data_IF_649360982677
#
_entry.id   IF_649360982677
#
_cell.length_a   1.000
_cell.length_b   1.000
_cell.length_c   1.000
_cell.angle_alpha   90.00
_cell.angle_beta   90.00
_cell.angle_gamma   90.00
#
_symmetry.space_group_name_H-M   'P 1'
#
loop_
_entity.id
_entity.type
_entity.pdbx_description
1 polymer ?
#
# COMPACT_ATOMS: atom_id res chain seq x y z
N UNK A 1 -15.92 19.65 -8.82
CA UNK A 1 -15.82 18.94 -7.63
C UNK A 1 -14.39 18.29 -7.61
N UNK A 2 -14.15 18.77 -6.54
CA UNK A 2 -12.48 17.61 -6.28
C UNK A 2 -13.15 16.13 -5.99
N UNK A 3 -12.33 15.44 -6.85
CA UNK A 3 -12.60 14.33 -7.53
C UNK A 3 -11.38 13.56 -5.91
N UNK A 4 -11.09 13.89 -5.02
CA UNK A 4 -10.55 13.55 -3.87
C UNK A 4 -11.14 12.42 -3.19
N UNK A 5 -10.47 11.15 -2.85
CA UNK A 5 -10.80 10.24 -2.21
C UNK A 5 -10.42 10.29 -0.94
N UNK A 6 -9.48 10.80 -0.06
CA UNK A 6 -9.45 11.15 1.26
C UNK A 6 -8.60 12.62 1.29
N UNK A 7 -8.84 13.35 2.35
CA UNK A 7 -8.17 14.81 2.50
C UNK A 7 -7.71 14.87 3.76
N UNK A 8 -6.44 15.26 3.99
CA UNK A 8 -5.91 15.09 5.74
C UNK A 8 -5.52 16.66 5.11
N UNK A 9 -6.65 17.49 6.59
CA UNK A 9 -6.12 18.79 7.07
C UNK A 9 -5.37 18.69 8.48
N UNK A 10 -4.34 19.27 8.71
CA UNK A 10 -3.82 19.75 9.70
C UNK A 10 -2.88 18.62 10.48
N UNK A 11 -3.18 17.34 9.77
CA UNK A 11 -3.30 16.27 10.50
C UNK A 11 -2.27 15.66 11.59
N UNK A 12 -1.71 15.49 12.45
CA UNK A 12 -1.03 14.90 13.15
C UNK A 12 -1.37 13.65 14.21
N UNK A 13 -0.43 12.78 14.04
CA UNK A 13 -0.31 11.43 14.66
C UNK A 13 0.88 11.61 16.16
N UNK A 14 0.50 11.72 16.93
CA UNK A 14 2.10 11.23 18.46
C UNK A 14 1.67 10.40 19.05
N UNK A 15 2.80 9.34 19.85
CA UNK A 15 2.74 8.11 20.34
C UNK A 15 2.84 8.32 22.10
N UNK A 16 2.48 8.02 23.05
CA UNK A 16 2.51 8.14 24.25
C UNK A 16 3.45 6.94 24.52
N UNK A 17 4.23 7.11 25.55
CA UNK A 17 5.15 6.25 25.46
C UNK A 17 5.69 6.50 27.00
N UNK A 18 5.68 6.21 27.91
CA UNK A 18 5.91 5.82 29.79
C UNK A 18 6.29 7.73 29.93
N UNK A 19 4.98 8.46 29.52
CA UNK A 19 5.70 9.92 30.23
C UNK A 19 5.92 10.38 29.11
N UNK A 20 6.27 10.41 28.17
CA UNK A 20 7.21 11.05 27.03
C UNK A 20 5.58 10.81 25.76
N UNK A 21 6.03 11.75 25.25
CA UNK A 21 5.01 12.23 23.72
C UNK A 21 5.87 12.36 22.52
N UNK A 22 5.86 11.03 21.54
CA UNK A 22 7.02 11.26 20.37
C UNK A 22 6.13 11.60 19.61
N UNK A 23 6.54 12.69 18.52
CA UNK A 23 5.64 13.07 17.59
C UNK A 23 5.99 12.14 15.93
N UNK A 24 4.72 11.70 15.48
CA UNK A 24 5.24 10.54 14.21
C UNK A 24 5.12 11.71 12.99
N UNK A 25 3.85 12.30 12.71
CA UNK A 25 3.09 12.86 11.58
C UNK A 25 2.89 14.32 12.29
N UNK A 26 3.31 15.79 11.96
CA UNK A 26 3.13 16.80 12.26
C UNK A 26 2.20 18.09 11.22
N UNK A 27 1.21 18.49 11.43
CA UNK A 27 0.59 18.93 10.37
C UNK A 27 0.16 18.92 8.67
N UNK A 28 -0.16 17.48 8.46
CA UNK A 28 -0.08 16.88 7.40
C UNK A 28 -1.17 17.41 6.27
N UNK A 29 -0.84 18.06 5.48
CA UNK A 29 -2.01 18.48 4.36
C UNK A 29 -1.97 17.61 3.17
N UNK A 30 -2.99 16.89 3.28
CA UNK A 30 -2.53 16.13 1.66
C UNK A 30 -3.55 15.60 0.76
N UNK A 31 -4.21 15.76 0.13
CA UNK A 31 -5.39 15.35 -1.02
C UNK A 31 -4.91 13.75 -1.63
N UNK A 32 -5.64 12.91 -1.49
CA UNK A 32 -5.30 11.49 -2.60
C UNK A 32 -6.69 11.37 -3.29
N UNK A 33 -6.21 11.12 -4.50
CA UNK A 33 -7.24 11.61 -5.80
C UNK A 33 -7.68 10.08 -5.88
N UNK A 34 -9.23 10.26 -6.07
CA UNK A 34 -9.45 8.92 -6.93
C UNK A 34 -9.04 8.24 -7.97
N UNK A 35 -8.79 7.42 -8.02
CA UNK A 35 -8.13 6.72 -9.24
C UNK A 35 -6.77 6.83 -9.39
N UNK A 36 -5.49 7.94 -8.56
CA UNK A 36 -4.31 7.73 -8.55
C UNK A 36 -3.42 6.60 -8.34
N UNK A 37 -2.06 6.27 -8.33
CA UNK A 37 -1.15 6.05 -7.87
C UNK A 37 -0.64 6.56 -6.88
N UNK A 38 -0.45 7.07 -5.79
CA UNK A 38 0.49 8.18 -4.68
C UNK A 38 1.21 6.85 -4.27
N UNK A 39 2.64 7.76 -4.33
CA UNK A 39 4.06 6.78 -3.45
C UNK A 39 4.29 8.22 -2.59
N UNK A 40 4.15 7.33 -1.29
CA UNK A 40 4.90 8.22 -0.23
C UNK A 40 6.65 7.60 0.10
N UNK A 41 7.21 8.16 0.09
CA UNK A 41 8.51 8.17 -0.37
C UNK A 41 9.22 9.26 0.85
N UNK A 42 10.29 8.53 1.50
CA UNK A 42 11.34 8.93 2.68
C UNK A 42 12.25 7.89 3.40
N UNK A 43 12.91 8.56 3.98
CA UNK A 43 14.11 7.63 4.96
C UNK A 43 12.89 6.94 5.94
N UNK A 44 13.52 5.28 6.38
CA UNK A 44 12.97 5.00 7.86
C UNK A 44 12.71 5.96 9.54
N UNK A 45 11.67 5.49 9.55
CA UNK A 45 11.12 6.58 10.48
C UNK A 45 10.24 8.19 10.52
N UNK A 46 10.50 8.27 8.70
CA UNK A 46 9.49 9.81 8.39
C UNK A 46 8.30 10.03 8.60
N UNK A 47 7.40 8.85 9.47
CA UNK A 47 5.92 8.98 9.17
C UNK A 47 5.17 8.07 8.36
N UNK A 48 6.11 7.41 7.11
CA UNK A 48 4.81 6.96 5.68
C UNK A 48 4.08 5.87 6.89
N UNK A 49 4.54 4.44 7.39
CA UNK A 49 3.63 3.75 7.71
C UNK A 49 2.65 4.39 8.77
N UNK A 50 2.85 5.40 9.42
CA UNK A 50 1.79 6.02 10.67
C UNK A 50 1.00 6.68 9.63
N UNK A 51 0.78 7.22 8.76
CA UNK A 51 0.11 7.45 7.40
C UNK A 51 -0.43 6.34 6.85
N UNK A 52 -0.09 5.33 6.10
CA UNK A 52 -0.82 4.65 6.20
C UNK A 52 -1.79 3.73 7.21
N UNK A 53 -1.08 3.75 8.63
CA UNK A 53 -1.90 3.13 9.58
C UNK A 53 -3.19 4.06 9.60
N UNK A 54 -3.01 5.64 10.01
CA UNK A 54 -3.94 6.10 10.37
C UNK A 54 -5.43 6.70 8.80
N UNK A 55 -4.77 6.18 7.69
CA UNK A 55 -5.91 5.98 6.70
C UNK A 55 -6.11 4.59 6.97
N UNK A 56 -5.98 3.66 7.47
CA UNK A 56 -6.93 2.71 7.39
C UNK A 56 -7.47 2.42 8.68
N UNK A 57 -7.20 3.80 9.51
CA UNK A 57 -7.96 3.44 11.24
C UNK A 57 -7.69 2.44 12.05
N UNK A 58 -6.24 1.88 11.95
CA UNK A 58 -5.36 1.02 12.83
C UNK A 58 -4.44 1.73 13.72
N UNK A 59 -4.37 2.79 13.76
CA UNK A 59 -3.47 3.54 14.83
C UNK A 59 -3.76 2.45 16.14
N UNK A 60 -2.76 1.97 16.91
CA UNK A 60 -2.78 1.91 17.73
C UNK A 60 -3.08 2.56 19.32
N UNK A 61 -3.92 2.09 20.07
CA UNK A 61 -4.11 2.88 21.10
C UNK A 61 -3.61 3.94 21.96
N UNK A 62 -2.41 4.02 21.87
CA UNK A 62 -1.27 4.79 22.40
C UNK A 62 -1.24 5.71 21.62
N UNK A 63 -2.14 6.00 20.09
CA UNK A 63 -1.81 7.01 19.54
C UNK A 63 -3.10 8.18 19.95
N UNK A 64 -2.36 9.49 19.74
CA UNK A 64 -2.92 10.58 19.86
C UNK A 64 -2.88 11.41 18.50
N UNK A 65 -4.05 11.98 18.39
CA UNK A 65 -4.29 11.90 16.91
C UNK A 65 -5.03 13.31 17.07
N UNK A 66 -4.55 14.48 16.31
CA UNK A 66 -5.23 15.64 16.03
C UNK A 66 -5.82 16.11 14.39
N UNK A 67 -5.90 16.89 13.77
CA UNK A 67 -6.53 17.52 12.76
C UNK A 67 -7.66 16.52 12.33
N UNK A 68 -7.76 16.17 11.03
CA UNK A 68 -8.89 15.64 10.26
C UNK A 68 -8.34 15.16 9.04
N UNK A 69 -8.98 13.71 8.87
CA UNK A 69 -9.15 12.72 7.88
C UNK A 69 -10.68 13.11 7.74
N UNK A 70 -11.12 13.53 5.92
CA UNK A 70 -11.93 13.61 5.59
C UNK A 70 -12.09 12.74 4.41
N UNK A 71 -13.51 11.93 4.06
CA UNK A 71 -13.26 10.68 3.11
C UNK A 71 -14.53 11.32 2.28
N UNK A 72 -14.56 11.80 0.84
CA UNK A 72 -15.33 12.75 0.29
C UNK A 72 -16.43 11.57 -1.03
N UNK A 73 -15.38 10.62 -1.05
CA UNK A 73 -15.63 9.64 -2.08
C UNK A 73 -16.23 8.46 -1.38
N UNK A 74 -16.80 8.87 -0.23
CA UNK A 74 -17.21 7.24 0.73
C UNK A 74 -18.42 7.91 1.40
N UNK A 75 -18.41 9.55 2.08
CA UNK A 75 -19.27 10.00 2.60
C UNK A 75 -19.44 9.37 4.24
N UNK A 76 -18.47 8.77 4.94
CA UNK A 76 -18.13 7.95 5.84
C UNK A 76 -16.40 7.57 6.58
N UNK A 77 -16.08 6.90 7.40
CA UNK A 77 -14.76 6.31 7.63
C UNK A 77 -14.93 4.81 6.79
N UNK A 78 -13.92 5.04 5.95
CA UNK A 78 -13.77 3.19 5.00
C UNK A 78 -13.67 2.03 5.91
N UNK A 79 -14.58 1.42 5.38
CA UNK A 79 -14.47 -0.32 6.13
C UNK A 79 -13.90 -0.53 6.04
N UNK A 80 -12.74 -1.82 6.97
CA UNK A 80 -11.32 -2.33 6.34
C UNK A 80 -12.01 -3.94 5.19
N UNK A 81 -11.37 -4.25 4.35
CA UNK A 81 -11.82 -5.29 3.40
C UNK A 81 -12.61 -4.95 2.48
N UNK A 82 -14.03 -3.83 2.86
CA UNK A 82 -14.92 -3.71 2.03
C UNK A 82 -14.32 -2.39 1.36
N UNK A 83 -14.08 -1.65 1.78
CA UNK A 83 -13.90 -0.07 0.52
C UNK A 83 -12.18 0.00 0.41
N UNK A 84 -11.30 -0.69 1.71
CA UNK A 84 -9.55 -0.45 0.87
C UNK A 84 -9.34 -1.84 1.26
N UNK A 85 -8.57 -2.13 1.28
CA UNK A 85 -7.22 -3.29 1.24
C UNK A 85 -6.12 -2.83 1.70
N UNK A 86 -5.83 -3.78 2.55
CA UNK A 86 -4.26 -3.16 3.02
C UNK A 86 -2.99 -4.45 3.06
N UNK A 87 -2.42 -4.01 2.61
CA UNK A 87 -0.98 -5.10 2.33
C UNK A 87 0.01 -4.40 3.33
N UNK A 88 0.38 -5.18 4.10
CA UNK A 88 1.04 -5.06 5.16
C UNK A 88 3.02 -5.31 5.18
N UNK A 89 3.73 -4.46 5.64
CA UNK A 89 5.04 -4.86 5.38
C UNK A 89 5.84 -6.40 5.33
N UNK A 90 4.96 -6.80 6.47
CA UNK A 90 5.30 -8.28 7.18
C UNK A 90 4.48 -9.54 6.57
N UNK A 91 4.54 -9.92 5.34
CA UNK A 91 3.99 -10.69 4.93
C UNK A 91 3.67 -12.55 5.64
N UNK A 92 4.35 -12.43 7.03
CA UNK A 92 4.81 -13.40 6.95
C UNK A 92 3.61 -13.70 8.53
N UNK A 93 3.58 -12.55 8.87
CA UNK A 93 2.93 -11.88 10.42
C UNK A 93 1.26 -11.61 10.11
N UNK A 94 1.40 -11.51 8.88
CA UNK A 94 0.01 -10.76 8.32
C UNK A 94 -0.91 -11.61 8.07
N UNK A 95 -0.98 -13.26 7.66
CA UNK A 95 -1.04 -14.43 7.60
C UNK A 95 -1.39 -15.20 8.70
N UNK A 96 -2.49 -15.66 9.04
CA UNK A 96 -3.15 -16.41 10.19
C UNK A 96 -2.36 -17.57 9.86
N UNK A 97 -1.40 -18.51 10.60
CA UNK A 97 -0.86 -19.71 10.25
C UNK A 97 -1.26 -20.88 10.47
N UNK A 98 -2.52 -20.70 11.04
CA UNK A 98 -3.47 -22.35 11.27
C UNK A 98 -4.93 -22.21 10.78
N UNK A 99 -4.66 -21.52 9.72
CA UNK A 99 -6.22 -20.92 8.33
C UNK A 99 -5.21 -20.98 7.47
N UNK A 100 -5.85 -22.36 6.04
CA UNK A 100 -5.10 -22.49 4.85
C UNK A 100 -5.38 -21.10 4.07
N UNK A 101 -4.62 -20.74 2.87
CA UNK A 101 -4.36 -19.87 2.14
C UNK A 101 -5.82 -19.31 1.64
N UNK A 102 -7.04 -20.69 0.98
CA UNK A 102 -8.21 -20.53 0.78
C UNK A 102 -9.07 -19.97 1.84
N UNK A 103 -8.78 -20.88 2.64
CA UNK A 103 -9.71 -20.16 4.17
C UNK A 103 -9.80 -18.41 4.10
N UNK A 104 -8.37 -18.15 4.17
CA UNK A 104 -7.95 -16.80 4.59
C UNK A 104 -8.72 -15.51 3.66
N UNK A 105 -8.47 -16.02 2.26
CA UNK A 105 -8.71 -15.37 1.00
C UNK A 105 -10.75 -15.09 1.07
N UNK A 106 -11.06 -16.30 1.12
CA UNK A 106 -12.81 -16.80 1.23
C UNK A 106 -13.22 -15.64 1.69
N UNK A 107 -12.94 -16.26 3.47
CA UNK A 107 -13.39 -15.44 4.11
C UNK A 107 -13.79 -14.32 3.89
N UNK A 108 -12.86 -12.56 3.44
CA UNK A 108 -12.97 -11.98 3.13
C UNK A 108 -13.95 -11.53 1.90
N UNK A 109 -14.09 -12.15 1.14
CA UNK A 109 -15.04 -12.44 0.21
C UNK A 109 -16.37 -12.76 0.27
N UNK A 110 -16.67 -13.84 1.29
CA UNK A 110 -17.70 -14.16 1.99
C UNK A 110 -18.34 -13.39 2.90
N UNK A 111 -17.61 -12.55 3.65
CA UNK A 111 -17.86 -11.46 4.76
C UNK A 111 -18.39 -10.18 3.84
N UNK A 112 -17.63 -10.14 3.52
CA UNK A 112 -17.88 -8.08 2.60
C UNK A 112 -19.03 -8.28 1.52
N UNK A 113 -19.11 -9.83 0.26
CA UNK A 113 -19.49 -9.81 -0.48
C UNK A 113 -21.12 -10.74 -0.55
N UNK A 114 -20.88 -10.98 0.50
CA UNK A 114 -22.29 -11.99 0.86
C UNK A 114 -22.54 -13.49 0.13
N UNK A 115 -21.45 -13.69 -0.38
CA UNK A 115 -21.14 -15.22 -1.10
C UNK A 115 -20.89 -16.09 -0.38
N UNK A 116 -21.69 -17.44 -0.73
CA UNK A 116 -21.31 -18.98 -0.19
C UNK A 116 -20.11 -19.56 -0.25
N UNK A 117 -19.92 -20.60 0.83
CA UNK A 117 -18.34 -20.59 1.09
C UNK A 117 -17.82 -21.05 -0.34
N UNK A 118 -18.88 -22.18 -1.23
CA UNK A 118 -18.30 -22.27 -2.47
C UNK A 118 -17.42 -21.34 -3.76
N UNK A 119 -18.41 -20.26 -3.60
CA UNK A 119 -18.13 -19.64 -4.66
C UNK A 119 -17.00 -18.10 -4.11
N UNK A 120 -17.17 -18.58 -2.69
CA UNK A 120 -16.02 -17.56 -2.28
C UNK A 120 -14.37 -18.40 -1.90
N UNK A 121 -14.55 -19.70 -2.10
CA UNK A 121 -13.37 -20.49 -2.41
C UNK A 121 -12.95 -20.46 -4.24
N UNK A 122 -14.17 -20.33 -5.25
CA UNK A 122 -13.65 -20.38 -6.38
C UNK A 122 -12.98 -18.70 -6.70
N UNK A 123 -13.76 -17.76 -6.09
CA UNK A 123 -12.66 -16.50 -6.09
C UNK A 123 -11.29 -16.51 -5.50
N UNK A 124 -11.32 -17.07 -4.29
CA UNK A 124 -10.00 -17.35 -4.17
C UNK A 124 -8.77 -18.07 -4.67
N UNK A 125 -9.23 -18.73 -5.55
CA UNK A 125 -8.84 -19.82 -6.76
C UNK A 125 -8.61 -18.34 -7.58
N UNK A 126 -9.52 -17.96 -8.49
CA UNK A 126 -9.33 -17.11 -9.49
C UNK A 126 -8.13 -15.75 -9.03
N UNK A 127 -8.37 -15.31 -7.64
CA UNK A 127 -7.36 -14.29 -7.35
C UNK A 127 -5.72 -15.07 -7.04
N UNK A 128 -5.55 -15.99 -6.52
CA UNK A 128 -4.64 -16.76 -6.80
C UNK A 128 -4.05 -17.36 -8.29
N UNK A 129 -4.82 -17.32 -9.44
CA UNK A 129 -4.26 -17.40 -10.21
C UNK A 129 -4.12 -15.52 -10.94
N UNK A 130 -4.61 -14.48 -10.50
CA UNK A 130 -3.99 -13.19 -10.60
C UNK A 130 -3.63 -12.68 -10.24
N UNK A 131 -2.87 -13.55 -8.92
CA UNK A 131 -1.01 -12.78 -8.35
C UNK A 131 -0.36 -13.71 -9.01
N UNK A 132 -0.60 -14.55 -9.98
CA UNK A 132 0.08 -15.50 -10.50
C UNK A 132 1.04 -16.14 -9.41
N UNK A 133 0.34 -17.10 -8.85
CA UNK A 133 0.38 -18.09 -7.83
C UNK A 133 0.40 -19.36 -9.00
N UNK A 134 1.72 -20.73 -8.94
CA UNK A 134 1.79 -21.33 -9.50
C UNK A 134 0.48 -22.31 -8.84
N UNK A 135 0.08 -23.01 -9.45
CA UNK A 135 -0.83 -24.63 -9.16
C UNK A 135 -1.86 -23.81 -7.88
N UNK A 136 -2.35 -23.07 -8.18
CA UNK A 136 -3.58 -22.28 -7.20
C UNK A 136 -4.38 -23.00 -6.35
N UNK A 137 -4.56 -24.31 -6.94
CA UNK A 137 -5.93 -25.22 -6.37
C UNK A 137 -5.00 -26.08 -4.87
N UNK A 138 -3.89 -26.21 -5.42
CA UNK A 138 -2.90 -27.02 -4.65
C UNK A 138 -2.50 -25.95 -3.64
N UNK A 139 -2.49 -24.49 -3.52
CA UNK A 139 -2.09 -23.54 -3.00
C UNK A 139 -3.20 -22.77 -1.95
N UNK A 140 -4.41 -23.43 -2.50
CA UNK A 140 -5.56 -23.33 -1.65
C UNK A 140 -5.70 -23.73 -0.36
N UNK A 141 -5.18 -25.07 -0.56
CA UNK A 141 -5.27 -25.99 0.86
C UNK A 141 -3.79 -25.70 1.83
N UNK A 142 -2.92 -24.90 0.93
CA UNK A 142 -1.43 -24.99 2.11
C UNK A 142 -1.73 -24.30 2.92
N UNK A 143 -0.94 -24.12 4.18
CA UNK A 143 -0.93 -22.94 4.77
C UNK A 143 0.74 -21.81 4.77
N UNK A 144 0.15 -20.95 5.45
CA UNK A 144 1.80 -19.49 5.12
C UNK A 144 3.20 -20.38 5.37
N UNK A 145 3.03 -21.36 6.09
CA UNK A 145 4.61 -21.62 6.52
C UNK A 145 5.03 -22.67 5.56
N UNK A 146 4.21 -23.45 4.76
CA UNK A 146 4.86 -24.10 3.18
C UNK A 146 5.22 -23.03 2.38
N UNK A 147 4.74 -21.52 2.11
CA UNK A 147 4.88 -20.87 1.35
C UNK A 147 6.29 -19.68 1.23
N UNK A 148 6.93 -19.88 0.02
CA UNK A 148 7.81 -18.49 -0.29
C UNK A 148 7.52 -17.76 0.54
N UNK A 149 8.67 -16.30 0.62
CA UNK A 149 8.16 -15.55 0.66
C UNK A 149 7.53 -14.41 -0.02
N UNK A 150 7.57 -14.39 -0.97
CA UNK A 150 7.30 -14.00 -2.40
C UNK A 150 6.00 -14.39 -2.66
N UNK A 151 5.49 -15.86 -2.22
CA UNK A 151 4.47 -16.42 -2.33
C UNK A 151 3.58 -15.53 -1.65
N UNK A 152 3.55 -16.00 -0.27
CA UNK A 152 3.20 -15.01 0.63
C UNK A 152 2.88 -13.55 0.75
N UNK A 153 3.41 -12.98 0.36
CA UNK A 153 3.16 -11.11 -0.42
C UNK A 153 2.10 -11.39 -1.50
N UNK A 154 2.17 -12.51 -2.27
CA UNK A 154 0.96 -12.34 -3.40
C UNK A 154 -0.03 -12.93 -2.52
N UNK A 155 -0.39 -13.80 -1.91
CA UNK A 155 -1.73 -14.30 -0.95
C UNK A 155 -2.13 -13.18 -0.12
N UNK A 156 -0.92 -12.14 0.47
CA UNK A 156 -1.70 -10.90 1.06
C UNK A 156 -2.45 -10.10 0.11
N UNK A 157 -1.45 -9.63 -0.69
CA UNK A 157 -2.15 -8.91 -2.22
C UNK A 157 -3.66 -10.06 -2.67
N UNK A 158 -3.93 -10.89 -2.77
CA UNK A 158 -5.22 -11.47 -2.72
C UNK A 158 -6.33 -11.27 -2.08
N UNK A 159 -5.93 -11.46 -0.76
CA UNK A 159 -6.67 -10.83 0.33
C UNK A 159 -7.13 -9.61 0.34
N UNK A 160 -6.72 -9.08 0.41
CA UNK A 160 -6.81 -7.39 0.28
C UNK A 160 -7.09 -6.90 -0.61
N UNK A 161 -7.89 -7.55 -1.89
CA UNK A 161 -8.15 -7.22 -3.00
C UNK A 161 -9.24 -7.92 -2.95
N UNK A 162 -10.08 -9.35 -1.59
CA UNK A 162 -10.84 -9.88 -2.49
C UNK A 162 -12.27 -9.70 -2.55
N UNK A 163 -12.46 -8.78 -1.82
CA UNK A 163 -13.71 -7.42 -1.71
C UNK A 163 -13.79 -6.92 -2.78
N UNK A 164 -12.93 -6.77 -3.26
CA UNK A 164 -12.87 -5.87 -4.68
C UNK A 164 -12.95 -4.43 -4.14
N UNK A 165 -12.08 -3.80 -3.43
CA UNK A 165 -11.84 -2.59 -2.71
C UNK A 165 -11.95 -1.63 -3.76
N UNK A 166 -12.01 -0.03 -3.95
CA UNK A 166 -11.66 1.12 -4.06
C UNK A 166 -10.72 1.85 -4.01
N UNK A 167 -9.60 1.26 -2.82
CA UNK A 167 -8.58 2.05 -2.27
C UNK A 167 -7.95 0.49 -2.04
N UNK A 168 -7.01 0.91 -2.34
CA UNK A 168 -5.22 -0.02 -1.70
C UNK A 168 -4.34 0.70 -1.40
N UNK A 169 -3.98 0.10 0.04
CA UNK A 169 -2.71 0.70 0.89
C UNK A 169 -1.18 -0.07 1.00
N UNK A 170 -0.53 0.02 0.32
CA UNK A 170 0.51 -1.37 0.41
C UNK A 170 2.08 -0.28 1.27
N UNK A 171 2.22 -0.97 2.35
CA UNK A 171 2.99 -0.28 3.04
C UNK A 171 3.86 -1.17 3.16
N UNK A 172 5.12 -1.00 2.37
CA UNK A 172 6.73 -1.60 1.89
C UNK A 172 6.56 -2.78 1.53
N UNK A 173 5.03 -2.97 0.36
CA UNK A 173 5.24 -4.28 0.72
C UNK A 173 6.12 -5.09 -0.44
N UNK A 174 7.18 -4.99 -0.62
CA UNK A 174 8.79 -5.34 -1.36
C UNK A 174 9.47 -5.41 0.00
N UNK A 175 9.81 -4.67 1.07
CA UNK A 175 10.88 -4.92 1.86
C UNK A 175 11.70 -5.58 2.04
N UNK A 176 11.06 -6.85 2.00
CA UNK A 176 11.89 -8.38 2.61
C UNK A 176 11.86 -9.19 1.71
N UNK A 177 11.65 -8.33 0.36
CA UNK A 177 11.84 -9.39 -1.43
C UNK A 177 13.12 -9.09 -1.64
N UNK A 178 14.04 -10.15 -2.46
CA UNK A 178 14.62 -9.61 -3.70
C UNK A 178 14.68 -8.97 -4.33
N UNK A 179 15.81 -8.47 -5.24
CA UNK A 179 15.09 -7.39 -6.41
C UNK A 179 14.21 -7.87 -7.22
N UNK A 180 14.34 -9.07 -8.01
CA UNK A 180 13.88 -9.68 -8.46
C UNK A 180 12.42 -9.69 -8.24
N UNK A 181 12.03 -10.25 -7.82
CA UNK A 181 10.62 -10.55 -6.80
C UNK A 181 9.82 -8.74 -6.11
N UNK A 182 10.79 -8.03 -5.85
CA UNK A 182 10.15 -6.61 -5.74
C UNK A 182 9.64 -6.34 -6.86
N UNK A 183 9.98 -6.33 -8.20
CA UNK A 183 9.70 -5.28 -9.52
C UNK A 183 8.77 -6.49 -9.95
N UNK A 184 7.84 -7.67 -9.72
CA UNK A 184 7.39 -8.39 -9.90
C UNK A 184 6.23 -7.90 -9.24
N UNK A 185 6.36 -7.69 -7.96
CA UNK A 185 5.15 -7.34 -7.40
C UNK A 185 4.50 -5.80 -7.52
N UNK A 186 5.55 -5.18 -7.90
CA UNK A 186 5.16 -3.76 -8.16
C UNK A 186 4.28 -3.86 -9.54
N UNK A 187 4.97 -4.82 -10.59
CA UNK A 187 4.26 -4.52 -11.98
C UNK A 187 3.32 -5.60 -11.43
N UNK A 188 2.65 -6.72 -10.81
CA UNK A 188 1.70 -7.27 -10.08
C UNK A 188 0.72 -5.62 -9.47
N UNK A 189 0.60 -5.17 -8.50
CA UNK A 189 0.31 -4.13 -7.91
C UNK A 189 -0.42 -3.04 -8.96
N UNK A 190 0.53 -2.72 -10.30
CA UNK A 190 0.12 -1.90 -11.19
C UNK A 190 -0.76 -2.23 -12.09
N UNK A 191 -0.77 -3.94 -12.39
CA UNK A 191 -1.90 -4.09 -13.08
C UNK A 191 -3.62 -4.54 -12.41
N UNK A 192 -3.12 -4.86 -11.58
CA UNK A 192 -4.54 -5.20 -10.12
C UNK A 192 -5.03 -3.80 -10.03
N UNK A 193 -4.17 -2.39 -9.95
CA UNK A 193 -4.52 -1.02 -9.75
C UNK A 193 -5.65 -0.77 -11.20
N UNK A 194 -4.98 -1.04 -12.41
CA UNK A 194 -5.39 -0.69 -13.37
C UNK A 194 -6.44 -1.23 -13.82
N UNK A 195 -6.23 -2.52 -13.70
CA UNK A 195 -7.25 -3.47 -14.23
C UNK A 195 -8.78 -3.45 -13.12
N UNK A 196 -8.88 -2.86 -12.00
CA UNK A 196 -9.95 -3.14 -11.16
C UNK A 196 -10.36 -1.38 -10.87
N UNK A 197 -9.44 -0.67 -11.64
CA UNK A 197 -9.91 1.00 -11.24
C UNK A 197 -9.74 1.13 -9.81
N UNK A 198 -9.07 0.77 -9.11
CA UNK A 198 -8.20 1.35 -7.69
C UNK A 198 -7.42 2.47 -7.73
N UNK A 199 -7.94 3.20 -6.25
CA UNK A 199 -6.56 4.43 -5.97
C UNK A 199 -5.50 3.48 -5.09
N UNK A 200 -4.39 3.79 -5.50
CA UNK A 200 -3.02 3.17 -5.04
C UNK A 200 -2.72 4.02 -4.11
N UNK A 201 -1.92 3.90 -2.50
CA UNK A 201 -1.21 4.55 -1.36
C UNK A 201 0.04 3.37 -1.59
N UNK A 202 0.92 4.17 -1.88
CA UNK A 202 2.24 2.97 -2.14
C UNK A 202 3.47 3.37 -0.88
N UNK A 203 3.97 3.24 0.11
CA UNK A 203 4.91 3.43 1.06
C UNK A 203 5.51 2.94 0.36
N UNK A 204 6.92 3.38 0.21
CA UNK A 204 8.42 2.29 0.09
C UNK A 204 9.50 3.41 0.33
N UNK A 205 10.78 2.96 0.62
CA UNK A 205 11.57 3.82 1.06
C UNK A 205 12.72 3.64 -0.05
N UNK A 206 12.02 3.28 -1.95
CA UNK A 206 13.32 2.90 -2.74
C UNK A 206 12.12 4.14 -3.48
N UNK A 207 12.95 4.73 -4.34
CA UNK A 207 12.81 5.77 -5.14
C UNK A 207 12.49 5.42 -6.53
N UNK A 208 13.43 4.50 -6.89
CA UNK A 208 13.72 3.69 -8.02
C UNK A 208 12.28 2.73 -8.39
N UNK A 209 11.63 2.38 -7.31
CA UNK A 209 10.34 1.43 -7.63
C UNK A 209 9.24 2.86 -7.80
N UNK A 210 9.20 3.60 -6.74
CA UNK A 210 8.42 4.25 -7.12
C UNK A 210 7.93 5.08 -8.24
N UNK A 211 9.11 5.13 -9.11
CA UNK A 211 9.40 6.25 -10.31
C UNK A 211 8.91 5.35 -11.22
N UNK A 212 9.14 4.54 -11.49
CA UNK A 212 8.38 4.09 -12.41
C UNK A 212 6.69 3.05 -12.58
N UNK A 213 5.84 3.86 -11.99
CA UNK A 213 5.05 3.63 -11.71
C UNK A 213 3.59 4.65 -11.14
N UNK A 214 4.51 5.48 -10.32
CA UNK A 214 3.58 6.53 -9.20
C UNK A 214 3.00 7.41 -10.59
N UNK A 215 1.90 8.24 -10.27
CA UNK A 215 0.90 9.40 -10.95
C UNK A 215 1.73 10.58 -10.14
N UNK A 216 1.94 10.46 -8.59
CA UNK A 216 2.05 11.63 -7.95
C UNK A 216 3.19 10.99 -6.72
N UNK A 217 3.95 11.54 -6.52
CA UNK A 217 4.87 11.41 -4.87
C UNK A 217 4.72 12.56 -4.12
N UNK A 218 4.38 11.90 -2.82
CA UNK A 218 4.40 12.87 -1.59
C UNK A 218 5.45 12.31 -0.87
N UNK A 219 6.78 13.52 -0.38
CA UNK A 219 8.15 12.73 0.30
C UNK A 219 7.99 13.44 2.00
N UNK A 220 8.37 12.54 2.54
CA UNK A 220 8.06 12.65 3.90
C UNK A 220 9.33 12.75 4.68
N UNK A 221 9.89 14.15 5.27
CA UNK A 221 10.68 13.56 6.28
C UNK A 221 10.58 14.21 8.01
N UNK A 222 11.18 13.46 8.83
CA UNK A 222 11.31 13.37 9.99
C UNK A 222 9.25 14.29 10.41
N UNK A 223 8.34 13.18 10.37
CA UNK A 223 7.11 13.60 10.28
C UNK A 223 6.06 14.57 9.75
N UNK A 224 6.76 15.19 8.98
CA UNK A 224 6.23 16.22 7.96
C UNK A 224 6.55 15.83 6.46
N UNK A 225 5.63 16.49 5.59
CA UNK A 225 5.63 16.36 4.39
C UNK A 225 6.14 17.55 3.77
N UNK A 226 7.51 17.43 3.00
CA UNK A 226 7.89 18.56 2.50
C UNK A 226 7.68 18.88 0.99
N UNK A 227 7.17 17.98 0.49
CA UNK A 227 7.20 18.49 -1.14
C UNK A 227 6.36 17.00 -1.22
N UNK A 228 5.30 17.49 -2.40
CA UNK A 228 4.29 16.42 -2.96
C UNK A 228 3.98 17.26 -4.47
N UNK A 229 3.63 16.21 -5.73
CA UNK A 229 3.51 17.19 -6.44
C UNK A 229 2.95 16.06 -8.03
N UNK A 230 3.31 16.00 -9.34
CA UNK A 230 3.50 14.38 -10.04
C UNK A 230 4.60 13.91 -10.55
N UNK A 231 5.08 12.93 -10.45
CA UNK A 231 5.84 12.23 -10.16
C UNK A 231 7.05 12.97 -11.30
N UNK A 232 6.83 12.73 -12.36
CA UNK A 232 7.76 13.67 -13.42
C UNK A 232 8.93 14.74 -12.70
N UNK A 233 7.61 15.61 -11.80
CA UNK A 233 7.83 16.92 -11.74
C UNK A 233 8.90 16.83 -10.19
N UNK A 234 8.18 16.01 -9.08
CA UNK A 234 9.20 16.03 -7.89
C UNK A 234 10.28 15.30 -8.31
N UNK A 235 10.74 14.26 -9.60
CA UNK A 235 11.75 13.29 -9.52
C UNK A 235 12.92 14.49 -10.38
N UNK A 236 12.29 15.10 -11.26
CA UNK A 236 13.32 15.46 -12.71
C UNK A 236 13.68 16.99 -12.27
N UNK A 237 12.42 17.98 -11.19
CA UNK A 237 12.69 19.04 -10.91
C UNK A 237 12.65 19.42 -9.04
N UNK A 238 12.77 18.39 -8.15
CA UNK A 238 12.75 18.44 -7.02
C UNK A 238 13.13 20.59 -6.48
N UNK A 239 11.79 20.82 -5.47
CA UNK A 239 11.84 21.88 -5.11
C UNK A 239 12.40 21.73 -3.54
N UNK A 240 12.36 20.97 -3.13
CA UNK A 240 12.84 20.67 -1.67
C UNK A 240 14.15 19.95 -1.87
N UNK A 241 15.16 20.32 -0.73
CA UNK A 241 16.14 20.37 -0.38
C UNK A 241 16.99 18.83 -0.42
N UNK A 242 15.82 17.89 0.31
CA UNK A 242 15.94 16.43 0.73
C UNK A 242 15.85 16.03 -0.04
N UNK A 243 14.51 16.44 -0.72
CA UNK A 243 14.12 15.74 -1.99
C UNK A 243 15.20 15.29 -3.02
N UNK A 244 16.04 16.69 -3.34
CA UNK A 244 16.91 16.63 -4.16
C UNK A 244 18.23 15.75 -3.77
N UNK A 245 18.42 15.96 -2.20
CA UNK A 245 19.32 14.94 -1.76
C UNK A 245 18.93 13.78 -1.56
N UNK A 246 17.35 13.08 -1.97
CA UNK A 246 17.04 11.91 -1.35
C UNK A 246 17.37 11.21 -2.91
N UNK A 247 16.94 11.84 -4.09
CA UNK A 247 16.63 11.57 -5.80
C UNK A 247 18.59 10.76 -5.83
N UNK A 248 19.49 12.10 -5.42
CA UNK A 248 20.38 12.26 -5.86
C UNK A 248 21.17 10.85 -5.31
N UNK A 249 20.82 10.19 -4.14
CA UNK A 249 21.42 9.03 -3.06
C UNK A 249 21.21 7.90 -3.60
N UNK A 250 19.74 7.40 -4.50
CA UNK A 250 18.79 6.29 -4.75
C UNK A 250 18.89 6.19 -6.05
N UNK A 251 18.97 7.22 -7.14
CA UNK A 251 19.30 7.51 -8.32
C UNK A 251 20.38 7.73 -8.78
N UNK A 252 21.26 6.78 -9.39
CA UNK A 252 21.94 6.40 -10.19
C UNK A 252 21.32 6.71 -11.59
N UNK A 253 20.84 7.30 -11.97
CA UNK A 253 20.56 8.53 -13.42
C UNK A 253 20.98 7.32 -14.94
N UNK A 254 21.83 6.43 -14.58
CA UNK A 254 22.29 5.63 -15.75
C UNK A 254 21.84 4.27 -15.31
N UNK A 255 21.03 4.14 -14.36
CA UNK A 255 20.83 2.60 -14.29
C UNK A 255 18.70 2.36 -14.89
N UNK A 256 18.55 1.55 -15.83
CA UNK A 256 17.38 1.83 -16.26
C UNK A 256 16.20 1.35 -15.27
N UNK A 257 14.76 1.82 -15.73
CA UNK A 257 13.79 1.53 -14.96
C UNK A 257 14.01 -0.10 -14.74
N UNK A 258 13.48 -0.38 -13.60
CA UNK A 258 13.38 -2.15 -13.37
C UNK A 258 12.11 -2.53 -13.92
N UNK A 259 11.45 -1.64 -14.60
CA UNK A 259 9.90 -2.19 -15.40
C UNK A 259 10.70 -1.63 -16.63
N UNK A 260 10.61 -2.27 -17.30
CA UNK A 260 10.68 -1.68 -18.94
C UNK A 260 9.10 -1.81 -19.68
N UNK A 261 9.10 -0.11 -19.84
CA UNK A 261 7.82 -0.47 -20.99
C UNK A 261 7.88 -1.36 -21.92
N UNK A 262 6.82 -1.91 -21.67
CA UNK A 262 6.37 -2.39 -23.06
C UNK A 262 6.01 -1.65 -23.76
N UNK A 263 6.87 -1.63 -25.06
CA UNK A 263 6.40 -0.93 -25.73
C UNK A 263 5.82 -1.56 -26.81
N UNK A 264 4.41 -1.13 -27.37
CA UNK A 264 3.83 -1.71 -28.75
C UNK A 264 3.30 -3.28 -28.62
#
# INVERSE_FOLDING_TARGET
MSNALARLTGFSVAYRADGTSGVSLEAIDLDIVAGERLAIIGESGSGKSTLALALAGLLPANAVVSGRIAWPAYGHAPLPGRDYGFVFQDAGSSLNPVLSVGEQIAEVAQHHLGMGWFEAFGRAEELLERVRIPQPEAVLRAYPHQLSGGQRQRVCIASAIAARPKFLIADEPTSALDVVVQAEIVSLLEELVRDYGMTLLFVTHDIALASGFADRIAVFRGGRLVEAGPADDVLSRPKDAYTASLIASHIDLSTPPLIAENAA
#
